data_IF_131897170768
#
_entry.id   IF_131897170768
#
_cell.length_a   1.000
_cell.length_b   1.000
_cell.length_c   1.000
_cell.angle_alpha   90.00
_cell.angle_beta   90.00
_cell.angle_gamma   90.00
#
_symmetry.space_group_name_H-M   'P 1'
#
loop_
_entity.id
_entity.type
_entity.pdbx_description
1 polymer ?
2 non-polymer ?
3 water ?
#
# COMPACT_ATOMS: atom_id res chain seq x y z
N UNK A 2 10.59 -1.18 -0.50
CA UNK A 2 9.19 -1.36 -0.97
C UNK A 2 9.12 -1.12 -2.49
N UNK A 3 8.12 -1.73 -3.13
CA UNK A 3 7.62 -1.25 -4.45
C UNK A 3 6.44 -0.30 -4.26
N UNK A 4 6.19 0.56 -5.25
CA UNK A 4 4.95 1.35 -5.32
C UNK A 4 4.06 0.73 -6.36
N UNK A 5 2.78 0.68 -6.07
CA UNK A 5 1.80 0.15 -7.03
C UNK A 5 0.95 1.25 -7.65
N UNK A 6 1.13 2.50 -7.30
CA UNK A 6 0.39 3.55 -8.09
C UNK A 6 -1.15 3.56 -7.87
N UNK A 7 -1.59 3.00 -6.75
CA UNK A 7 -2.96 3.14 -6.25
C UNK A 7 -2.89 4.36 -5.32
N UNK A 8 -3.86 5.24 -5.45
CA UNK A 8 -3.98 6.43 -4.60
C UNK A 8 -4.55 6.05 -3.26
N UNK A 9 -4.05 6.73 -2.24
CA UNK A 9 -4.38 6.44 -0.84
C UNK A 9 -4.25 7.70 0.02
N UNK A 10 -4.74 7.60 1.24
CA UNK A 10 -4.49 8.61 2.28
C UNK A 10 -3.98 7.90 3.52
N UNK A 11 -2.92 8.45 4.16
CA UNK A 11 -2.50 7.91 5.42
C UNK A 11 -3.55 7.89 6.51
N UNK A 12 -4.53 8.78 6.41
CA UNK A 12 -5.56 8.89 7.43
C UNK A 12 -6.60 7.78 7.39
N UNK A 13 -6.71 7.11 6.26
CA UNK A 13 -7.54 5.95 6.09
C UNK A 13 -6.83 5.01 5.11
N UNK A 14 -5.77 4.42 5.62
CA UNK A 14 -4.77 3.73 4.81
C UNK A 14 -5.22 2.31 4.56
N UNK A 15 -5.67 2.10 3.32
CA UNK A 15 -6.12 0.78 2.86
C UNK A 15 -5.15 0.06 1.88
N UNK A 16 -3.88 0.39 1.98
CA UNK A 16 -2.85 -0.15 1.09
C UNK A 16 -2.51 -1.62 1.39
N UNK A 17 -2.56 -2.02 2.67
CA UNK A 17 -2.25 -3.44 3.01
C UNK A 17 -3.12 -4.42 2.21
N UNK A 18 -4.41 -4.17 2.15
CA UNK A 18 -5.33 -5.05 1.37
C UNK A 18 -5.01 -5.06 -0.12
N UNK A 19 -4.66 -3.88 -0.66
CA UNK A 19 -4.29 -3.75 -2.07
C UNK A 19 -3.02 -4.52 -2.35
N UNK A 20 -2.07 -4.46 -1.43
CA UNK A 20 -0.80 -5.19 -1.56
C UNK A 20 -1.00 -6.71 -1.41
N UNK A 21 -1.84 -7.13 -0.46
CA UNK A 21 -2.02 -8.55 -0.17
C UNK A 21 -2.71 -9.26 -1.31
N UNK A 22 -3.67 -8.63 -1.97
CA UNK A 22 -4.34 -9.32 -3.16
C UNK A 22 -3.37 -9.42 -4.35
N UNK A 23 -2.32 -8.57 -4.33
CA UNK A 23 -1.22 -8.62 -5.31
C UNK A 23 -0.05 -9.46 -4.82
N UNK A 24 -0.29 -10.23 -3.75
CA UNK A 24 0.64 -11.20 -3.21
C UNK A 24 1.85 -10.61 -2.51
N UNK A 25 1.74 -9.38 -1.96
CA UNK A 25 2.71 -8.89 -0.99
C UNK A 25 2.16 -9.13 0.40
N UNK A 26 3.00 -9.06 1.41
CA UNK A 26 2.54 -9.31 2.77
C UNK A 26 1.99 -8.05 3.39
N UNK A 27 2.63 -6.91 3.13
CA UNK A 27 2.12 -5.70 3.70
C UNK A 27 2.29 -4.49 2.85
N UNK A 28 1.64 -3.42 3.26
CA UNK A 28 1.62 -2.18 2.47
C UNK A 28 1.24 -1.00 3.33
N UNK A 29 1.51 0.20 2.84
CA UNK A 29 1.23 1.43 3.57
C UNK A 29 1.19 2.57 2.54
N UNK A 30 0.50 3.62 2.93
CA UNK A 30 0.36 4.81 2.15
C UNK A 30 1.55 5.72 2.50
N UNK A 31 2.31 6.09 1.19
CA UNK A 31 3.33 7.12 1.34
C UNK A 31 2.99 8.31 0.51
N UNK A 32 2.79 9.45 1.17
CA UNK A 32 2.26 10.65 0.55
C UNK A 32 0.83 10.38 0.11
N UNK A 33 0.67 10.00 -1.15
CA UNK A 33 -0.65 9.59 -1.62
C UNK A 33 -0.63 8.37 -2.52
N UNK A 34 0.39 7.52 -2.38
CA UNK A 34 0.55 6.34 -3.21
C UNK A 34 0.82 5.13 -2.35
N UNK A 35 0.17 4.00 -2.67
CA UNK A 35 0.45 2.72 -1.95
C UNK A 35 1.82 2.12 -2.28
N UNK A 36 2.54 1.79 -1.21
CA UNK A 36 3.76 0.96 -1.27
C UNK A 36 3.48 -0.41 -0.71
N UNK A 37 4.18 -1.42 -1.23
CA UNK A 37 4.03 -2.81 -0.75
C UNK A 37 5.39 -3.38 -0.46
N UNK A 38 5.48 -4.31 0.49
CA UNK A 38 6.71 -5.11 0.62
C UNK A 38 6.40 -6.52 1.04
N UNK A 39 7.38 -7.41 0.90
CA UNK A 39 7.17 -8.79 1.30
C UNK A 39 6.26 -9.48 0.28
X LIG B 1 -7.98 3.61 -1.28
X LIG B 1 -6.86 4.45 -1.27
X LIG B 1 -7.50 2.23 -1.67
X LIG B 1 -6.20 2.03 -1.06
X LIG B 1 -8.65 1.32 -1.21
X LIG B 1 -8.37 -0.10 -1.18
#
# INVERSE_FOLDING_TARGET
GSISIGIKCSPSIDLCEGQCRIRKYFTGYCSGDTCHCSG
GOL C1 O1 C2 O2 C3 O3
#
